data_IF_533057658208
#
_entry.id   IF_533057658208
#
_cell.length_a   1.000
_cell.length_b   1.000
_cell.length_c   1.000
_cell.angle_alpha   90.00
_cell.angle_beta   90.00
_cell.angle_gamma   90.00
#
_symmetry.space_group_name_H-M   'P 1'
#
loop_
_entity.id
_entity.type
_entity.pdbx_description
1 polymer ?
#
# COMPACT_ATOMS: atom_id res chain seq x y z
N UNK A 1 7.88 6.07 11.28
CA UNK A 1 7.60 4.60 10.96
C UNK A 1 6.82 4.09 10.61
N UNK A 2 6.88 3.00 9.76
CA UNK A 2 6.09 1.89 9.17
C UNK A 2 6.49 0.94 10.00
N UNK A 3 4.84 0.36 10.55
CA UNK A 3 5.15 -0.55 11.10
C UNK A 3 3.94 -1.75 10.30
N UNK A 4 4.55 -2.54 9.96
CA UNK A 4 4.27 -3.48 9.30
C UNK A 4 3.98 -5.61 9.50
N UNK A 5 2.97 -5.58 9.72
CA UNK A 5 2.20 -7.33 9.70
C UNK A 5 1.56 -7.65 8.47
N UNK A 6 2.13 -8.87 7.51
CA UNK A 6 0.86 -9.06 6.73
C UNK A 6 0.80 -10.39 6.25
N UNK A 7 -0.25 -11.45 6.34
CA UNK A 7 -0.58 -12.43 5.83
C UNK A 7 -0.46 -12.45 4.18
N UNK A 8 -0.13 -13.13 3.84
CA UNK A 8 -0.18 -14.13 2.11
C UNK A 8 -1.00 -15.27 2.43
N UNK A 9 -1.24 -15.47 0.66
CA UNK A 9 -1.97 -16.70 0.79
C UNK A 9 -0.70 -17.61 0.04
N UNK A 10 -0.11 -18.75 0.35
CA UNK A 10 0.88 -19.17 -0.08
C UNK A 10 0.35 -20.16 -1.92
N UNK A 11 -0.66 -20.17 -1.90
CA UNK A 11 -1.13 -20.58 -3.01
C UNK A 11 -0.84 -19.59 -4.51
N UNK A 12 -1.11 -18.03 -4.12
CA UNK A 12 -0.72 -17.58 -4.87
C UNK A 12 0.77 -16.98 -4.97
N UNK A 13 1.61 -17.60 -4.37
CA UNK A 13 2.85 -17.00 -4.83
C UNK A 13 3.41 -17.44 -6.23
N UNK A 14 4.21 -16.53 -6.74
CA UNK A 14 5.40 -16.63 -7.94
C UNK A 14 6.51 -16.63 -7.68
N UNK A 15 6.97 -17.84 -7.10
CA UNK A 15 8.35 -18.01 -6.38
C UNK A 15 8.18 -17.49 -4.77
N UNK A 16 8.66 -16.63 -4.40
CA UNK A 16 8.73 -16.13 -3.37
C UNK A 16 7.99 -15.03 -3.24
N UNK A 17 7.55 -14.18 -3.97
CA UNK A 17 6.83 -13.13 -4.10
C UNK A 17 5.39 -13.07 -4.55
N UNK A 18 4.06 -12.42 -4.07
CA UNK A 18 3.13 -12.11 -4.95
C UNK A 18 3.43 -11.75 -6.23
N UNK A 19 1.92 -11.56 -6.90
CA UNK A 19 1.84 -11.33 -7.90
C UNK A 19 1.53 -9.96 -8.12
N UNK A 20 1.98 -8.66 -9.25
CA UNK A 20 2.31 -7.21 -9.09
C UNK A 20 1.21 -7.30 -8.68
N UNK A 21 -0.06 -7.32 -8.96
CA UNK A 21 -1.67 -6.81 -8.91
C UNK A 21 -2.31 -6.99 -6.91
N UNK A 22 -1.18 -8.48 -6.57
CA UNK A 22 -1.53 -8.38 -5.12
C UNK A 22 -0.49 -7.90 -3.96
N UNK A 23 1.06 -7.88 -4.75
CA UNK A 23 1.79 -7.34 -4.17
C UNK A 23 1.53 -5.37 -2.74
N UNK A 24 1.87 -5.70 -2.23
CA UNK A 24 2.08 -4.36 -0.92
C UNK A 24 3.45 -3.82 -1.22
N UNK A 25 3.25 -2.69 -2.01
CA UNK A 25 4.37 -1.74 -2.28
C UNK A 25 4.58 -0.33 -1.45
N UNK A 26 5.62 -0.33 -1.12
CA UNK A 26 5.91 0.93 0.32
C UNK A 26 6.98 1.67 -0.57
N UNK A 27 7.01 2.96 -1.27
CA UNK A 27 7.89 3.63 -1.47
C UNK A 27 7.26 5.60 -1.19
N UNK A 28 8.16 6.22 -1.50
CA UNK A 28 7.91 7.66 -1.35
C UNK A 28 7.86 7.93 0.35
N UNK A 29 8.34 7.04 0.68
CA UNK A 29 8.57 7.60 2.63
C UNK A 29 9.16 8.37 3.29
N UNK A 30 9.82 8.77 2.37
CA UNK A 30 11.46 9.58 2.97
C UNK A 30 12.25 8.97 3.51
N UNK A 31 13.10 9.83 5.16
CA UNK A 31 13.77 9.01 5.97
C UNK A 31 12.60 7.90 6.95
N UNK A 32 11.70 7.71 6.89
CA UNK A 32 11.13 6.82 8.18
C UNK A 32 11.55 5.75 7.85
N UNK A 33 11.79 4.87 8.82
CA UNK A 33 12.11 3.73 9.23
C UNK A 33 11.02 3.00 9.28
N UNK A 34 11.57 1.41 8.57
CA UNK A 34 9.93 0.37 8.72
C UNK A 34 10.73 -0.72 9.45
N UNK A 35 9.58 -1.71 10.17
CA UNK A 35 9.82 -2.60 10.66
C UNK A 35 8.59 -4.08 10.01
N UNK A 36 8.93 -4.68 9.74
CA UNK A 36 7.93 -6.28 9.73
C UNK A 36 7.66 -7.21 10.48
N UNK A 37 6.92 -7.21 11.67
CA UNK A 37 7.33 -7.65 12.71
C UNK A 37 7.09 -9.34 12.63
N UNK A 38 6.86 -10.05 11.47
CA UNK A 38 6.60 -11.95 12.00
C UNK A 38 5.68 -12.28 12.22
N UNK A 39 4.81 -11.93 12.66
CA UNK A 39 3.68 -12.19 13.95
C UNK A 39 3.46 -14.00 13.29
N UNK A 40 3.10 -14.48 12.15
CA UNK A 40 2.70 -15.54 11.86
C UNK A 40 3.74 -16.78 11.82
N UNK A 41 5.10 -16.01 11.95
CA UNK A 41 5.63 -16.93 12.98
C UNK A 41 6.40 -16.59 14.42
N UNK A 42 5.97 -15.92 14.90
CA UNK A 42 5.01 -15.61 16.19
C UNK A 42 6.78 -14.67 16.79
N UNK A 43 6.79 -13.57 16.08
CA UNK A 43 7.67 -12.38 16.16
C UNK A 43 9.07 -12.80 16.04
N UNK A 44 9.64 -13.78 15.98
CA UNK A 44 10.99 -14.46 16.06
C UNK A 44 11.84 -13.98 15.16
N UNK A 45 11.48 -13.33 13.50
CA UNK A 45 12.23 -12.90 12.96
C UNK A 45 12.11 -11.97 12.48
N UNK A 46 11.86 -10.36 13.14
CA UNK A 46 11.25 -9.29 13.05
C UNK A 46 12.83 -8.36 11.77
N UNK A 47 12.35 -7.84 10.16
CA UNK A 47 12.75 -7.36 9.69
C UNK A 47 12.98 -6.01 9.49
N UNK A 48 13.70 -4.92 9.35
CA UNK A 48 13.94 -3.80 9.18
C UNK A 48 14.08 -3.56 7.06
N UNK A 49 14.17 -5.04 7.07
CA UNK A 49 14.49 -4.92 5.49
C UNK A 49 12.95 -4.58 4.60
N UNK A 50 12.89 -3.26 4.25
CA UNK A 50 11.92 -2.70 2.99
C UNK A 50 12.48 -2.97 1.40
N UNK A 51 13.31 -4.02 0.85
CA UNK A 51 13.54 -4.57 -0.20
C UNK A 51 12.25 -5.51 -0.81
N UNK A 52 11.80 -6.30 0.10
CA UNK A 52 10.65 -7.11 -0.58
C UNK A 52 9.06 -5.81 -1.18
N UNK A 53 9.13 -4.43 -0.34
CA UNK A 53 8.14 -4.08 -0.77
C UNK A 53 8.40 -2.54 -1.47
N UNK A 54 9.82 -2.81 -2.30
CA UNK A 54 10.56 -1.69 -3.36
C UNK A 54 9.78 -2.04 -4.58
N UNK A 55 8.76 -2.04 -5.11
CA UNK A 55 8.01 -1.91 -5.67
C UNK A 55 7.12 -0.59 -5.73
N UNK A 56 6.21 -0.58 -7.72
CA UNK A 56 5.08 0.59 -7.82
C UNK A 56 4.09 -0.57 -8.60
N UNK A 57 2.87 -0.10 -8.23
CA UNK A 57 1.68 -0.62 -8.74
C UNK A 57 1.29 0.20 -10.12
N UNK A 58 0.51 -0.20 -10.98
CA UNK A 58 0.42 0.36 -12.64
C UNK A 58 -0.57 1.28 -11.66
N UNK A 59 -0.85 2.69 -12.52
CA UNK A 59 -1.94 3.56 -12.09
C UNK A 59 -3.12 3.02 -12.88
N UNK A 60 -4.15 3.11 -11.89
CA UNK A 60 -5.68 2.94 -12.42
C UNK A 60 -5.96 4.40 -13.51
N UNK A 61 -6.95 3.66 -14.92
CA UNK A 61 -6.86 4.81 -15.85
C UNK A 61 -7.91 5.71 -14.59
N UNK A 62 -7.41 7.13 -14.69
CA UNK A 62 -8.42 8.19 -14.18
C UNK A 62 -9.97 8.32 -14.60
N UNK A 63 -10.29 8.72 -13.67
CA UNK A 63 -11.91 8.97 -13.41
C UNK A 63 -12.43 10.18 -13.99
N UNK A 64 -13.06 10.98 -14.72
CA UNK A 64 -13.68 11.96 -14.94
C UNK A 64 -14.46 12.48 -13.97
N UNK A 65 -14.61 13.35 -12.91
CA UNK A 65 -15.63 13.60 -11.72
C UNK A 65 -16.39 14.60 -12.74
N UNK A 66 -17.48 14.31 -12.92
CA UNK A 66 -18.33 16.12 -13.74
C UNK A 66 -17.87 16.82 -11.94
N UNK A 67 -17.63 18.35 -12.23
CA UNK A 67 -17.42 19.24 -11.29
C UNK A 67 -18.68 19.59 -11.31
N UNK A 68 -18.52 19.63 -10.14
CA UNK A 68 -19.60 20.20 -8.90
C UNK A 68 -20.60 21.21 -9.46
N UNK A 69 -21.34 21.47 -10.40
CA UNK A 69 -22.04 22.94 -10.64
C UNK A 69 -21.77 23.74 -10.06
N UNK A 70 -21.20 24.98 -10.41
CA UNK A 70 -21.19 26.46 -10.14
C UNK A 70 -23.11 26.33 -9.26
N UNK A 71 -23.45 26.12 -7.89
CA UNK A 71 -24.12 26.11 -7.14
C UNK A 71 -24.94 27.77 -7.57
N UNK A 72 -26.45 27.84 -7.46
CA UNK A 72 -26.63 28.98 -7.79
C UNK A 72 -26.60 30.29 -6.70
N UNK A 73 -26.62 31.45 -6.75
CA UNK A 73 -26.22 32.19 -5.77
C UNK A 73 -27.26 32.31 -4.56
N UNK A 74 -26.76 31.60 -3.43
CA UNK A 74 -27.77 31.24 -2.36
C UNK A 74 -28.03 32.40 -1.26
N UNK A 75 -29.41 33.14 -1.45
CA UNK A 75 -30.03 34.38 -1.05
C UNK A 75 -30.31 33.85 0.98
N UNK A 76 -30.33 34.79 1.50
CA UNK A 76 -30.63 34.93 2.64
C UNK A 76 -29.51 34.31 4.09
N UNK A 77 -29.55 35.01 4.91
CA UNK A 77 -30.10 36.17 5.47
C UNK A 77 -29.10 36.89 6.56
#
# INVERSE_FOLDING_TARGET
MILYDGSADPKKLVGVNLPDGLRICIQNNGGVTFLNYDAARGFKHPSRDLAPHSCSLTSLTAVSLPTAGAGAPGGGS
#
